data_IF_344127946497
#
_entry.id   IF_344127946497
#
_cell.length_a   1.000
_cell.length_b   1.000
_cell.length_c   1.000
_cell.angle_alpha   90.00
_cell.angle_beta   90.00
_cell.angle_gamma   90.00
#
_symmetry.space_group_name_H-M   'P 1'
#
loop_
_entity.id
_entity.type
_entity.pdbx_description
1 polymer ?
#
# COMPACT_ATOMS: atom_id res chain seq x y z
N UNK A 1 -8.58 21.14 -0.32
CA UNK A 1 -9.88 20.08 0.35
C UNK A 1 -10.01 20.59 2.10
N UNK A 2 -11.05 20.72 2.76
CA UNK A 2 -11.35 20.97 4.01
C UNK A 2 -10.82 20.35 4.86
N UNK A 3 -10.60 20.35 6.96
CA UNK A 3 -10.60 19.11 6.96
C UNK A 3 -11.77 18.13 7.21
N UNK A 4 -12.68 18.38 7.47
CA UNK A 4 -13.90 17.57 7.19
C UNK A 4 -13.84 16.42 5.92
N UNK A 5 -13.41 17.12 4.52
CA UNK A 5 -13.04 16.19 3.54
C UNK A 5 -11.60 15.06 3.95
N UNK A 6 -10.95 15.10 4.81
CA UNK A 6 -9.99 14.88 4.95
C UNK A 6 -10.42 13.59 6.19
N UNK A 7 -11.59 14.24 6.98
CA UNK A 7 -11.89 12.98 7.98
C UNK A 7 -12.80 11.51 7.15
N UNK A 8 -13.53 12.44 6.47
CA UNK A 8 -14.28 11.51 5.65
C UNK A 8 -13.85 10.48 5.39
N UNK A 9 -12.66 11.12 4.38
CA UNK A 9 -11.78 10.57 3.44
C UNK A 9 -10.66 8.94 4.55
N UNK A 10 -10.23 9.37 5.71
CA UNK A 10 -9.90 8.57 6.90
C UNK A 10 -10.59 7.45 6.83
N UNK A 11 -12.26 7.57 7.22
CA UNK A 11 -12.91 6.54 7.61
C UNK A 11 -13.03 5.51 6.76
N UNK A 12 -13.12 6.21 5.43
CA UNK A 12 -13.12 5.50 4.41
C UNK A 12 -11.80 4.43 4.19
N UNK A 13 -10.49 4.76 4.33
CA UNK A 13 -9.04 4.27 4.30
C UNK A 13 -9.03 3.51 5.25
N UNK A 14 -9.70 3.52 6.77
CA UNK A 14 -9.94 2.55 7.69
C UNK A 14 -10.62 1.14 7.49
N UNK A 15 -11.70 1.09 6.30
CA UNK A 15 -11.68 -0.22 5.99
C UNK A 15 -11.29 -1.44 5.30
N UNK A 16 -10.44 -0.73 4.32
CA UNK A 16 -9.60 -1.01 3.53
C UNK A 16 -8.81 -2.21 4.32
N UNK A 17 -8.41 -3.28 3.56
CA UNK A 17 -7.71 -4.52 3.88
C UNK A 17 -6.52 -4.45 3.07
N UNK A 18 -5.32 -3.73 3.81
CA UNK A 18 -3.76 -3.31 3.78
C UNK A 18 -3.25 -3.32 4.53
N UNK A 19 -1.60 -3.03 4.69
CA UNK A 19 -0.80 -3.22 5.59
C UNK A 19 -0.96 -1.88 6.77
N UNK A 20 -1.76 -0.98 6.63
CA UNK A 20 -2.13 0.41 7.36
C UNK A 20 -3.47 -0.01 8.07
N UNK A 21 -3.62 -1.09 7.88
CA UNK A 21 -4.93 -1.60 8.67
C UNK A 21 -4.92 -3.18 9.04
N UNK A 22 -3.81 -3.78 9.11
CA UNK A 22 -3.50 -5.14 9.25
C UNK A 22 -2.09 -4.90 10.46
N UNK A 23 -1.51 -3.73 10.22
CA UNK A 23 -0.12 -3.45 11.17
C UNK A 23 -0.76 -3.57 12.52
N UNK A 24 0.26 -3.82 13.32
CA UNK A 24 0.58 -3.54 14.82
C UNK A 24 0.88 -2.20 14.98
N UNK A 25 0.08 -1.54 16.30
CA UNK A 25 0.80 -0.39 17.21
C UNK A 25 2.37 0.25 17.08
N UNK A 26 2.78 1.03 16.92
CA UNK A 26 3.90 1.75 16.71
C UNK A 26 5.38 1.54 17.47
N UNK A 27 4.42 1.00 18.56
CA UNK A 27 5.00 1.53 20.24
C UNK A 27 6.12 0.05 20.00
N UNK A 28 6.58 -0.47 19.39
CA UNK A 28 7.56 -1.74 19.55
C UNK A 28 7.83 -2.49 18.40
N UNK A 29 7.79 -1.63 17.32
CA UNK A 29 8.50 -2.28 16.51
C UNK A 29 9.62 -1.56 15.56
N UNK A 30 11.15 -2.08 15.65
CA UNK A 30 12.44 -1.80 15.20
C UNK A 30 11.91 -1.73 13.46
N UNK A 31 11.55 -0.55 13.30
CA UNK A 31 11.09 -0.28 11.11
C UNK A 31 12.78 -0.41 10.48
N UNK A 32 13.78 -0.01 11.11
CA UNK A 32 15.23 0.20 10.39
C UNK A 32 15.19 -1.31 9.98
N UNK A 33 15.19 -2.66 11.54
CA UNK A 33 15.71 -4.07 11.38
C UNK A 33 14.52 -4.46 10.20
N UNK A 34 13.34 -4.14 10.43
CA UNK A 34 12.42 -4.66 9.46
C UNK A 34 12.76 -3.83 8.01
N UNK A 35 12.87 -2.83 7.84
CA UNK A 35 12.98 -2.56 6.37
C UNK A 35 14.63 -3.62 5.99
N UNK A 36 15.41 -4.00 6.86
CA UNK A 36 16.74 -4.45 6.54
C UNK A 36 16.14 -5.94 6.04
N UNK A 37 15.19 -6.76 7.01
CA UNK A 37 14.91 -7.35 6.38
C UNK A 37 14.17 -7.84 5.29
N UNK A 38 13.20 -6.85 4.95
CA UNK A 38 12.57 -6.68 3.35
C UNK A 38 13.43 -6.49 2.26
N UNK A 39 14.32 -5.43 2.43
CA UNK A 39 14.95 -5.67 1.56
C UNK A 39 15.99 -6.57 1.22
N UNK A 40 16.29 -7.75 2.01
CA UNK A 40 17.70 -8.72 1.89
C UNK A 40 16.38 -9.71 1.36
N UNK A 41 15.22 -10.11 2.07
CA UNK A 41 13.98 -10.81 1.15
C UNK A 41 13.79 -10.40 -0.13
N UNK A 42 13.47 -9.29 -0.53
CA UNK A 42 13.31 -9.15 -2.12
C UNK A 42 14.58 -9.33 -2.85
N UNK A 43 15.88 -9.56 -2.80
CA UNK A 43 16.93 -10.16 -2.78
C UNK A 43 17.58 -11.38 -3.32
N UNK A 44 16.69 -11.87 -2.18
CA UNK A 44 16.66 -13.21 -2.20
C UNK A 44 15.53 -14.02 -2.87
N UNK A 45 14.55 -13.70 -2.84
CA UNK A 45 13.39 -14.41 -3.07
C UNK A 45 11.96 -13.55 -4.67
N UNK A 46 12.83 -13.96 -5.23
CA UNK A 46 12.55 -13.58 -6.76
C UNK A 46 10.72 -13.95 -7.01
N UNK A 47 10.43 -14.63 -6.44
CA UNK A 47 8.76 -15.61 -6.79
C UNK A 47 7.68 -14.31 -5.79
N UNK A 48 8.33 -13.96 -4.38
CA UNK A 48 7.22 -13.48 -3.62
C UNK A 48 7.64 -11.75 -3.44
N UNK A 49 8.59 -11.50 -4.45
CA UNK A 49 9.11 -9.29 -4.59
C UNK A 49 7.83 -8.07 -4.07
N UNK A 50 6.73 -8.50 -4.86
CA UNK A 50 5.83 -7.91 -5.51
C UNK A 50 4.71 -8.01 -3.10
N UNK A 51 5.21 -8.91 -3.09
CA UNK A 51 4.76 -9.06 -1.64
C UNK A 51 5.74 -8.00 -0.40
N UNK A 52 6.59 -8.15 -0.97
CA UNK A 52 7.82 -7.33 0.17
C UNK A 52 8.04 -5.57 -0.44
N UNK A 53 8.17 -5.73 -1.42
CA UNK A 53 7.74 -4.80 -1.70
C UNK A 53 6.54 -3.61 -1.27
N UNK A 54 5.31 -4.54 -1.37
CA UNK A 54 4.22 -3.96 -0.77
C UNK A 54 4.37 -3.66 0.89
N UNK A 55 5.08 -4.66 1.23
CA UNK A 55 5.25 -4.30 2.68
C UNK A 55 6.51 -2.96 3.22
N UNK A 56 7.34 -3.42 2.45
CA UNK A 56 8.58 -2.31 2.28
C UNK A 56 7.93 -0.53 1.98
N UNK A 57 6.99 -0.01 1.28
CA UNK A 57 6.01 0.57 1.25
C UNK A 57 5.59 1.18 2.31
N UNK A 58 4.84 -0.14 2.95
CA UNK A 58 4.03 0.51 4.35
C UNK A 58 5.19 1.35 5.53
N UNK A 59 6.72 0.32 5.70
CA UNK A 59 7.72 0.65 6.76
C UNK A 59 8.25 2.21 6.35
N UNK A 60 8.34 2.40 5.20
CA UNK A 60 9.15 3.54 4.30
C UNK A 60 7.98 4.81 4.63
N UNK A 61 6.57 4.71 4.43
CA UNK A 61 5.56 5.50 5.10
C UNK A 61 5.57 6.13 6.55
N UNK A 62 6.09 4.69 7.21
CA UNK A 62 5.81 4.82 8.45
C UNK A 62 7.43 5.66 9.34
N UNK A 63 8.25 5.64 8.53
CA UNK A 63 9.14 6.11 8.33
C UNK A 63 9.44 7.81 8.04
N UNK A 64 7.99 8.34 7.52
CA UNK A 64 7.99 9.36 6.78
C UNK A 64 8.29 9.91 5.55
N UNK A 65 8.89 8.61 4.79
CA UNK A 65 9.47 8.56 3.55
C UNK A 65 8.26 8.25 2.98
N UNK A 66 7.59 8.54 2.46
CA UNK A 66 6.12 8.46 1.85
C UNK A 66 6.39 8.66 0.18
N UNK A 67 7.91 9.18 -0.47
CA UNK A 67 7.82 9.22 -2.02
C UNK A 67 8.60 7.82 -2.16
N UNK A 68 9.31 7.31 -1.48
CA UNK A 68 10.33 5.80 -1.50
C UNK A 68 9.09 5.03 -1.10
N UNK A 69 8.23 5.26 -0.43
CA UNK A 69 6.79 4.09 -0.06
C UNK A 69 6.31 3.91 -1.80
N UNK A 70 5.64 5.44 -2.52
CA UNK A 70 5.19 4.96 -3.69
C UNK A 70 6.40 4.59 -4.64
N UNK A 71 7.45 4.79 -4.55
CA UNK A 71 8.15 3.71 -5.69
C UNK A 71 8.46 2.33 -5.49
N UNK A 72 8.10 1.96 -4.11
CA UNK A 72 8.09 0.53 -3.82
C UNK A 72 6.43 -0.10 -4.45
N UNK A 73 5.61 0.53 -4.35
CA UNK A 73 4.06 0.27 -4.65
C UNK A 73 4.24 0.03 -6.24
N UNK A 74 5.09 0.65 -6.64
CA UNK A 74 5.02 0.87 -8.51
C UNK A 74 5.92 -0.44 -9.05
N UNK A 75 6.89 -1.15 -8.25
CA UNK A 75 7.50 -2.46 -8.32
C UNK A 75 6.82 -3.51 -8.20
N UNK A 76 6.09 -2.77 -6.83
CA UNK A 76 4.77 -4.18 -6.10
C UNK A 76 4.14 -4.30 -7.88
N UNK A 77 3.10 -3.17 -8.31
CA UNK A 77 2.50 -3.34 -9.05
C UNK A 77 2.83 -3.86 -10.33
N UNK A 78 4.01 -3.72 -11.10
CA UNK A 78 4.58 -4.12 -12.05
C UNK A 78 4.88 -5.32 -12.06
N UNK A 79 5.77 -6.48 -10.80
CA UNK A 79 5.66 -6.99 -10.28
C UNK A 79 4.65 -8.28 -10.70
N UNK A 80 3.44 -7.51 -10.20
CA UNK A 80 1.90 -8.18 -10.58
C UNK A 80 1.76 -8.27 -11.53
N UNK A 81 1.45 -7.62 -12.16
CA UNK A 81 0.94 -7.43 -13.72
C UNK A 81 1.95 -8.73 -14.82
N UNK A 82 3.27 -8.65 -14.30
CA UNK A 82 4.31 -9.50 -15.19
C UNK A 82 3.80 -11.03 -14.55
N UNK A 83 3.71 -11.12 -13.02
CA UNK A 83 3.48 -12.86 -12.87
C UNK A 83 2.65 -13.02 -12.31
N UNK A 84 1.29 -12.29 -12.48
CA UNK A 84 -0.08 -12.77 -12.27
C UNK A 84 -1.33 -12.32 -13.05
N UNK A 85 -0.85 -12.04 -14.45
CA UNK A 85 -2.09 -11.01 -15.13
C UNK A 85 -3.49 -11.61 -15.17
N UNK A 86 -3.66 -13.42 -15.11
CA UNK A 86 -4.98 -13.36 -14.87
C UNK A 86 -5.65 -13.11 -13.68
N UNK A 87 -4.92 -12.88 -12.43
CA UNK A 87 -5.57 -12.83 -10.87
C UNK A 87 -5.20 -11.62 -10.90
N UNK A 88 -4.72 -10.46 -11.40
CA UNK A 88 -4.24 -9.40 -11.34
C UNK A 88 -5.21 -8.05 -10.20
N UNK A 89 -6.54 -8.35 -11.02
CA UNK A 89 -7.45 -7.64 -10.46
C UNK A 89 -7.65 -7.97 -8.98
N UNK A 90 -7.74 -9.80 -8.21
CA UNK A 90 -7.61 -9.97 -6.99
C UNK A 90 -7.01 -9.92 -6.40
N UNK A 91 -5.63 -9.59 -6.82
CA UNK A 91 -4.37 -9.45 -6.18
C UNK A 91 -3.96 -8.02 -5.90
N UNK A 92 -4.18 -6.83 -6.51
CA UNK A 92 -3.96 -5.35 -6.86
C UNK A 92 -4.51 -4.66 -5.85
N UNK A 93 -5.34 -5.53 -4.93
CA UNK A 93 -6.20 -4.69 -3.69
C UNK A 93 -5.54 -4.05 -2.62
N UNK A 94 -4.37 -4.93 -2.47
CA UNK A 94 -3.60 -4.84 -1.77
C UNK A 94 -2.85 -3.23 -1.38
N UNK A 95 -2.35 -3.72 -2.91
CA UNK A 95 -1.33 -2.51 -3.09
C UNK A 95 -2.23 -1.40 -3.41
N UNK A 96 -3.68 -1.09 -4.00
CA UNK A 96 -4.02 0.03 -4.40
C UNK A 96 -4.53 0.72 -2.70
N UNK A 97 -4.73 -0.31 -1.72
CA UNK A 97 -5.31 0.22 -0.18
C UNK A 97 -3.89 0.47 0.24
N UNK A 98 -2.42 -0.08 0.14
CA UNK A 98 -1.64 0.72 0.62
C UNK A 98 -1.01 2.26 -0.23
N UNK A 99 -1.86 2.40 -1.47
CA UNK A 99 -1.51 3.87 -2.38
C UNK A 99 -2.21 4.45 -1.60
N UNK A 100 -3.35 4.40 -1.33
CA UNK A 100 -4.52 5.32 -1.24
C UNK A 100 -3.84 5.46 0.37
N UNK A 101 -3.54 4.81 1.33
CA UNK A 101 -3.04 5.29 2.44
C UNK A 101 -1.74 6.24 2.32
N UNK A 102 -0.74 6.00 1.45
CA UNK A 102 0.57 6.55 1.54
C UNK A 102 0.55 7.74 0.67
N UNK A 103 -0.47 8.65 -0.14
CA UNK A 103 -1.48 9.68 -0.46
C UNK A 103 -2.08 10.17 0.43
N UNK A 104 -2.31 9.92 1.27
CA UNK A 104 -2.89 10.31 2.37
C UNK A 104 -2.42 11.00 3.40
N UNK A 105 -1.12 10.41 3.67
CA UNK A 105 0.26 10.67 4.48
C UNK A 105 1.04 11.59 4.00
N UNK A 106 0.57 12.14 2.69
CA UNK A 106 1.30 12.85 1.77
C UNK A 106 0.65 14.16 1.87
N UNK A 107 -1.07 13.80 2.51
CA UNK A 107 -1.55 15.49 2.25
C UNK A 107 -1.92 15.31 0.81
N UNK A 108 -1.31 14.63 0.08
CA UNK A 108 -2.49 14.27 -1.54
C UNK A 108 -3.41 13.41 -1.64
N UNK A 109 -5.12 14.07 -0.88
CA UNK A 109 -5.90 13.91 -0.86
C UNK A 109 -6.93 13.31 -2.45
N UNK A 110 -6.55 14.21 -3.29
CA UNK A 110 -6.69 13.94 -4.83
C UNK A 110 -7.01 11.90 -5.12
N UNK A 111 -5.53 11.95 -5.07
CA UNK A 111 -4.83 10.70 -5.30
C UNK A 111 -5.15 9.25 -4.49
N UNK A 112 -5.24 9.80 -3.03
CA UNK A 112 -5.67 8.97 -1.76
C UNK A 112 -7.46 8.81 -2.38
N UNK A 113 -8.15 9.56 -3.00
CA UNK A 113 -9.39 9.24 -3.57
C UNK A 113 -9.41 8.33 -4.82
N UNK A 114 -8.37 8.97 -5.64
CA UNK A 114 -8.64 7.87 -6.96
C UNK A 114 -8.15 6.51 -6.80
N UNK A 115 -7.43 6.42 -5.50
CA UNK A 115 -7.16 4.78 -5.18
C UNK A 115 -8.21 4.05 -4.72
N UNK A 116 -9.12 4.55 -4.51
CA UNK A 116 -10.32 3.73 -3.70
C UNK A 116 -11.28 3.85 -4.78
N UNK A 117 -11.59 4.62 -5.66
CA UNK A 117 -12.44 4.77 -6.80
C UNK A 117 -11.43 3.66 -7.67
N UNK A 118 -10.54 3.38 -7.68
CA UNK A 118 -10.34 1.69 -8.23
C UNK A 118 -10.34 0.92 -8.02
N UNK A 119 -10.48 0.91 -6.91
CA UNK A 119 -10.58 -0.25 -5.64
C UNK A 119 -12.70 -0.47 -5.30
N UNK A 120 -13.12 0.71 -5.21
CA UNK A 120 -14.87 0.27 -5.48
C UNK A 120 -15.16 -0.05 -7.28
N UNK A 121 -14.17 0.02 -7.60
CA UNK A 121 -14.46 -0.25 -9.76
C UNK A 121 -14.16 -2.31 -9.64
N UNK A 122 -13.00 -2.48 -8.64
CA UNK A 122 -13.06 -3.86 -8.81
C UNK A 122 -13.56 -4.89 -7.52
N UNK A 123 -13.98 -3.92 -6.83
CA UNK A 123 -15.04 -4.80 -5.94
C UNK A 123 -16.46 -5.06 -6.55
N UNK A 124 -16.73 -3.99 -7.43
CA UNK A 124 -18.29 -4.49 -8.14
C UNK A 124 -17.97 -5.49 -9.37
N UNK A 125 -16.39 -5.71 -10.00
CA UNK A 125 -16.73 -6.71 -10.52
C UNK A 125 -16.33 -7.94 -10.02
N UNK A 126 -16.45 -7.97 -8.68
CA UNK A 126 -17.10 -9.43 -7.66
C UNK A 126 -17.17 -9.10 -6.61
N UNK A 127 -19.21 -9.38 -6.43
CA UNK A 127 -19.61 -9.23 -5.96
C UNK A 127 -19.76 -10.24 -4.73
#
# INVERSE_FOLDING_TARGET
>A
MSDEEKDLLKVKLEQLQCHFTWGPQKDNIDLDDMKQRLEDSIQTNEKYQGRFYNQLAFVNCLQENCEEAVQNLKEAEKILGENHEDEFDKRIIITYGNYAWVYYHMGQLTEAQSYLDKLERICKQFP
#
